data_IF_560832388710
#
_entry.id   IF_560832388710
#
_cell.length_a   1.000
_cell.length_b   1.000
_cell.length_c   1.000
_cell.angle_alpha   90.00
_cell.angle_beta   90.00
_cell.angle_gamma   90.00
#
_symmetry.space_group_name_H-M   'P 1'
#
loop_
_entity.id
_entity.type
_entity.pdbx_description
1 polymer ?
#
# COMPACT_ATOMS: atom_id res chain seq x y z
N UNK A 1 16.03 1.26 -12.19
CA UNK A 1 15.47 1.60 -11.00
C UNK A 1 14.27 1.04 -9.88
N UNK A 2 14.44 1.24 -8.65
CA UNK A 2 13.08 0.62 -7.75
C UNK A 2 12.66 1.53 -7.50
N UNK A 3 11.61 0.81 -7.09
CA UNK A 3 10.08 1.65 -6.59
C UNK A 3 10.03 1.12 -5.43
N UNK A 4 9.86 1.99 -4.37
CA UNK A 4 9.56 1.35 -2.99
C UNK A 4 7.94 1.22 -2.96
N UNK A 5 6.89 0.69 -2.33
CA UNK A 5 5.47 0.94 -2.15
C UNK A 5 5.36 0.87 -0.85
N UNK A 6 5.03 1.39 -0.41
CA UNK A 6 4.68 1.27 1.43
C UNK A 6 2.82 1.17 1.42
N UNK A 7 2.72 0.37 2.04
CA UNK A 7 1.26 0.12 2.65
C UNK A 7 0.85 0.49 3.71
N UNK A 8 -0.34 1.06 4.14
CA UNK A 8 -0.65 2.26 5.86
C UNK A 8 -1.60 1.67 5.98
N UNK A 9 -2.08 1.35 7.16
CA UNK A 9 -3.55 1.21 7.70
C UNK A 9 -3.23 2.85 8.80
N UNK A 10 -3.98 3.45 8.61
CA UNK A 10 -4.05 4.86 9.31
C UNK A 10 -2.94 5.43 9.10
N UNK A 11 -1.70 5.40 10.48
CA UNK A 11 -0.52 5.94 10.08
C UNK A 11 0.45 4.92 9.88
N UNK A 12 -0.10 3.89 10.04
CA UNK A 12 1.50 2.98 10.67
C UNK A 12 1.29 1.76 9.35
N UNK A 13 2.60 1.87 8.76
CA UNK A 13 3.28 1.22 7.65
C UNK A 13 2.99 -0.54 8.05
N UNK A 14 2.55 -1.42 7.73
CA UNK A 14 2.38 -2.66 8.03
C UNK A 14 3.03 -3.97 6.79
N UNK A 15 3.02 -2.75 5.94
CA UNK A 15 3.70 -3.73 4.43
C UNK A 15 4.39 -2.71 3.19
N UNK A 16 5.77 -3.22 3.07
CA UNK A 16 6.89 -2.74 2.16
C UNK A 16 6.95 -3.89 0.79
N UNK A 17 6.69 -3.54 -0.16
CA UNK A 17 7.33 -4.29 -1.66
C UNK A 17 7.93 -3.58 -2.63
N UNK A 18 8.37 -3.78 -3.10
CA UNK A 18 8.73 -3.25 -4.57
C UNK A 18 8.01 -3.25 -5.86
N UNK A 19 7.33 -4.02 -5.43
CA UNK A 19 6.40 -4.63 -6.67
C UNK A 19 5.37 -4.31 -6.49
N UNK A 20 4.59 -3.45 -7.53
CA UNK A 20 3.15 -2.95 -7.43
C UNK A 20 2.20 -4.25 -7.31
N UNK A 21 2.30 -5.41 -8.19
CA UNK A 21 1.27 -5.87 -8.06
C UNK A 21 1.23 -7.07 -6.55
N UNK A 22 2.14 -6.76 -6.18
CA UNK A 22 2.56 -7.38 -4.66
C UNK A 22 1.50 -6.32 -3.57
N UNK A 23 1.84 -5.21 -3.66
CA UNK A 23 1.25 -4.23 -2.90
C UNK A 23 -0.31 -3.96 -3.32
N UNK A 24 -0.64 -3.99 -4.84
CA UNK A 24 -2.21 -4.16 -4.84
C UNK A 24 -2.91 -5.70 -4.00
N UNK A 25 -1.98 -6.52 -4.20
CA UNK A 25 -2.75 -7.95 -3.77
C UNK A 25 -3.07 -7.63 -2.37
N UNK A 26 -1.96 -7.07 -1.52
CA UNK A 26 -2.43 -6.88 0.18
C UNK A 26 -2.91 -5.80 0.04
N UNK A 27 -3.50 -4.97 -0.43
CA UNK A 27 -4.64 -3.79 -0.38
C UNK A 27 -5.40 -5.14 -0.10
N UNK A 28 -5.66 -5.55 -1.19
CA UNK A 28 -6.98 -6.02 -1.82
C UNK A 28 -7.55 -7.17 -0.20
N UNK A 29 -6.55 -8.03 0.17
CA UNK A 29 -6.17 -8.54 1.83
C UNK A 29 -6.92 -7.74 2.53
N UNK A 30 -6.36 -6.67 2.66
CA UNK A 30 -6.30 -5.93 3.70
C UNK A 30 -8.08 -5.56 3.65
N UNK A 31 -8.30 -5.00 2.34
CA UNK A 31 -9.74 -4.47 2.38
C UNK A 31 -10.70 -5.24 3.00
N UNK A 32 -10.76 -6.66 2.19
CA UNK A 32 -11.38 -7.89 2.84
C UNK A 32 -11.46 -8.11 3.90
N UNK A 33 -10.20 -7.86 5.02
CA UNK A 33 -10.10 -8.19 6.57
C UNK A 33 -11.12 -7.26 7.12
N UNK A 34 -11.42 -6.15 6.78
CA UNK A 34 -12.03 -5.21 7.43
C UNK A 34 -11.96 -3.62 7.02
N UNK A 35 -10.63 -3.65 7.02
CA UNK A 35 -9.95 -2.61 7.07
C UNK A 35 -10.08 -0.99 6.00
N UNK A 36 -10.11 0.03 6.24
CA UNK A 36 -10.84 0.65 5.63
C UNK A 36 -10.00 1.97 4.98
N UNK A 37 -9.03 2.30 6.35
CA UNK A 37 -8.23 3.20 6.11
C UNK A 37 -7.04 2.57 5.72
N UNK A 38 -6.98 1.72 4.71
CA UNK A 38 -5.51 1.70 3.61
C UNK A 38 -5.02 2.54 2.74
N UNK A 39 -3.95 2.83 2.60
CA UNK A 39 -3.24 3.94 1.99
C UNK A 39 -2.16 3.40 1.45
N UNK A 40 -1.82 3.77 0.08
CA UNK A 40 -0.52 3.22 -1.02
C UNK A 40 0.30 4.50 -1.10
N UNK A 41 1.51 4.36 -0.54
CA UNK A 41 2.55 5.58 -1.20
C UNK A 41 3.48 4.25 -1.45
N UNK A 42 3.92 5.36 -3.04
CA UNK A 42 5.03 4.70 -3.64
C UNK A 42 5.65 5.48 -4.73
N UNK A 43 6.70 5.69 -5.39
CA UNK A 43 7.48 5.87 -6.46
C UNK A 43 7.37 7.34 -6.54
N UNK A 44 7.34 7.83 -7.39
CA UNK A 44 7.22 9.15 -7.49
C UNK A 44 6.33 9.99 -7.24
N UNK A 45 4.79 9.39 -6.83
CA UNK A 45 3.71 9.73 -6.95
C UNK A 45 3.16 10.30 -5.51
N UNK A 46 3.54 9.34 -4.24
CA UNK A 46 3.68 9.32 -2.97
C UNK A 46 2.48 8.94 -3.05
N UNK A 47 0.90 9.23 -2.08
CA UNK A 47 -0.17 8.65 -1.73
C UNK A 47 -1.01 9.32 -3.24
N UNK A 48 -1.46 8.46 -3.99
CA UNK A 48 -2.03 8.33 -5.11
C UNK A 48 -3.23 7.56 -4.74
N UNK A 49 -3.66 7.09 -3.75
CA UNK A 49 -4.79 6.16 -3.61
C UNK A 49 -5.24 6.34 -2.14
N UNK A 50 -7.15 6.83 -2.39
CA UNK A 50 -7.52 7.36 -1.26
C UNK A 50 -8.53 6.77 -1.15
#
# INVERSE_FOLDING_TARGET
MKTSYKILIGTEVVHRTNDLQDALKTISKIFHDGHADVYLYGGKLGSWWK
#
